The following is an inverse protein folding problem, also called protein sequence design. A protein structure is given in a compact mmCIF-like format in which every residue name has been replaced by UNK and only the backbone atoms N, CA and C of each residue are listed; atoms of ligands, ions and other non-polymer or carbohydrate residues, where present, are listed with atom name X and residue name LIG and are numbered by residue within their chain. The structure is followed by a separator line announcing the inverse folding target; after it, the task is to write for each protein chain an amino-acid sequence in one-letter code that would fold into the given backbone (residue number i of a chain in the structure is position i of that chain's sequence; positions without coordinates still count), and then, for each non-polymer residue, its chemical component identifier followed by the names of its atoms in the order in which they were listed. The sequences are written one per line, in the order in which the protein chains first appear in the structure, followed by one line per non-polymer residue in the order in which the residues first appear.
data_IF_091279318456
#
_entry.id   IF_091279318456
#
_cell.length_a   1.000
_cell.length_b   1.000
_cell.length_c   1.000
_cell.angle_alpha   90.00
_cell.angle_beta   90.00
_cell.angle_gamma   90.00
#
_symmetry.space_group_name_H-M   'P 1'
#
loop_
_entity.id
_entity.type
_entity.pdbx_description
1 polymer ?
#
# COMPACT_ATOMS: atom_id res chain seq x y z
N UNK A 1 -43.82 -29.31 -3.83
CA UNK A 1 -42.78 -29.04 -4.29
C UNK A 1 -42.02 -27.97 -3.45
N UNK A 2 -41.52 -27.91 -2.22
CA UNK A 2 -41.04 -26.57 -1.94
C UNK A 2 -39.76 -26.23 -2.45
N UNK A 3 -39.29 -25.63 -2.82
CA UNK A 3 -38.22 -24.70 -3.40
C UNK A 3 -37.03 -24.52 -1.85
N UNK A 4 -36.09 -24.79 -1.76
CA UNK A 4 -35.02 -24.63 -0.45
C UNK A 4 -34.82 -23.25 -0.34
N UNK A 5 -35.09 -22.50 0.29
CA UNK A 5 -34.71 -21.01 0.84
C UNK A 5 -33.16 -20.92 1.00
N UNK A 6 -32.22 -20.44 -0.03
CA UNK A 6 -30.80 -20.51 0.20
C UNK A 6 -30.89 -18.84 0.80
N UNK A 7 -31.51 -18.86 2.13
CA UNK A 7 -30.94 -17.60 3.01
C UNK A 7 -29.05 -17.70 3.23
N UNK A 8 -28.21 -17.28 2.08
CA UNK A 8 -26.88 -16.27 2.45
C UNK A 8 -27.18 -15.38 3.85
N UNK A 9 -26.72 -15.87 4.55
CA UNK A 9 -26.94 -14.65 5.74
C UNK A 9 -25.84 -13.37 5.55
N UNK A 10 -26.43 -12.49 5.00
CA UNK A 10 -26.04 -11.02 4.81
C UNK A 10 -26.10 -10.66 6.03
N UNK A 11 -24.82 -10.54 6.96
CA UNK A 11 -24.47 -9.49 8.43
C UNK A 11 -24.95 -7.91 7.86
N UNK A 12 -26.67 -7.76 8.07
CA UNK A 12 -26.29 -6.31 7.58
C UNK A 12 -26.11 -5.74 8.26
N UNK A 13 -24.88 -4.99 7.51
CA UNK A 13 -23.95 -3.99 8.06
C UNK A 13 -24.57 -2.80 8.49
N UNK A 14 -24.44 -2.49 9.97
CA UNK A 14 -25.02 -1.59 10.78
C UNK A 14 -23.92 -0.55 11.39
N UNK A 15 -24.85 0.63 10.42
CA UNK A 15 -24.08 2.26 10.37
C UNK A 15 -24.01 2.43 11.76
N UNK A 16 -22.98 2.88 12.64
CA UNK A 16 -23.38 3.26 13.85
C UNK A 16 -22.01 4.67 13.96
N UNK A 17 -22.21 5.43 15.04
CA UNK A 17 -21.56 6.72 15.15
C UNK A 17 -20.68 6.43 16.09
N UNK A 18 -19.10 6.52 16.06
CA UNK A 18 -18.10 6.53 17.07
C UNK A 18 -17.76 7.70 17.16
N UNK A 19 -17.07 8.30 18.21
CA UNK A 19 -16.25 9.05 18.72
C UNK A 19 -15.22 9.18 18.34
N UNK A 20 -14.98 9.78 16.95
CA UNK A 20 -12.93 9.82 16.52
C UNK A 20 -12.09 10.05 17.24
N UNK A 21 -12.28 10.08 18.21
CA UNK A 21 -10.89 9.74 19.15
C UNK A 21 -10.11 8.48 19.85
N UNK A 22 -11.65 7.60 19.70
CA UNK A 22 -11.76 6.06 19.63
C UNK A 22 -10.89 5.09 18.33
N UNK A 23 -10.98 6.40 17.27
CA UNK A 23 -10.16 6.25 15.69
C UNK A 23 -8.30 6.38 15.78
N UNK A 24 -8.01 5.30 15.62
CA UNK A 24 -6.71 5.07 15.44
C UNK A 24 -6.58 4.47 13.92
N UNK A 25 -5.17 5.13 13.05
CA UNK A 25 -5.14 4.81 12.27
C UNK A 25 -4.61 3.65 12.07
N UNK A 26 -4.65 2.32 10.76
CA UNK A 26 -3.73 1.26 10.34
C UNK A 26 -2.36 1.63 10.97
N UNK A 27 -1.88 0.67 11.54
CA UNK A 27 -0.19 0.71 12.01
C UNK A 27 0.57 0.72 11.04
N UNK A 28 0.39 0.25 10.09
CA UNK A 28 1.54 -0.39 8.65
C UNK A 28 0.49 0.00 7.62
N UNK A 29 -0.15 1.52 7.60
CA UNK A 29 -0.67 2.22 6.58
C UNK A 29 0.48 2.70 5.51
N UNK A 30 0.33 2.26 3.77
CA UNK A 30 1.38 2.72 3.00
C UNK A 30 0.80 4.22 2.19
N UNK A 31 -0.51 4.76 2.77
CA UNK A 31 -1.10 5.70 1.95
C UNK A 31 -0.88 7.16 2.86
N UNK A 32 -0.50 8.09 2.49
CA UNK A 32 -0.18 9.49 3.04
C UNK A 32 -1.66 9.75 3.09
N UNK A 33 -2.20 10.79 4.16
CA UNK A 33 -3.36 11.86 4.04
C UNK A 33 -2.51 13.10 3.42
N UNK A 34 -2.65 13.23 2.47
CA UNK A 34 -1.62 15.03 2.52
C UNK A 34 -2.76 15.91 2.37
N UNK A 35 -2.93 17.36 2.83
CA UNK A 35 -3.91 18.58 2.67
C UNK A 35 -3.58 19.45 1.35
N UNK A 36 -4.06 18.44 0.12
CA UNK A 36 -4.00 18.87 -0.93
C UNK A 36 -5.65 19.43 -1.42
N UNK A 37 -5.74 19.83 -2.66
CA UNK A 37 -7.14 20.49 -3.02
C UNK A 37 -7.99 19.35 -3.05
N UNK A 38 -7.62 17.97 -3.14
CA UNK A 38 -8.69 17.15 -3.12
C UNK A 38 -9.06 17.04 -1.57
N UNK A 39 -8.59 17.29 -0.60
CA UNK A 39 -8.94 17.54 0.61
C UNK A 39 -9.65 18.90 0.82
N UNK A 40 -9.51 19.77 0.29
CA UNK A 40 -10.58 20.89 0.25
C UNK A 40 -11.61 20.58 -0.26
N UNK A 41 -11.72 19.98 -0.94
CA UNK A 41 -13.11 19.72 -1.83
C UNK A 41 -14.19 18.65 -1.17
N UNK A 42 -12.97 17.70 -0.81
CA UNK A 42 -13.96 16.69 0.40
C UNK A 42 -14.57 16.89 1.68
N UNK A 43 -13.60 18.47 2.20
CA UNK A 43 -13.98 19.13 3.67
C UNK A 43 -15.32 19.92 3.41
N UNK A 44 -14.96 20.44 1.98
CA UNK A 44 -16.24 21.30 1.76
C UNK A 44 -17.79 20.58 1.58
N UNK A 45 -17.83 18.86 0.91
CA UNK A 45 -18.77 17.71 0.97
C UNK A 45 -18.76 17.65 2.04
N UNK A 46 -18.14 17.40 2.90
CA UNK A 46 -18.66 17.22 4.41
C UNK A 46 -18.97 17.78 5.40
N UNK A 47 -18.78 19.19 5.18
CA UNK A 47 -19.74 20.18 5.92
C UNK A 47 -21.01 20.20 5.09
N UNK A 48 -21.46 20.35 3.96
CA UNK A 48 -22.26 20.37 3.12
C UNK A 48 -23.46 19.23 3.35
N UNK A 49 -22.86 18.16 3.14
CA UNK A 49 -23.57 16.75 3.14
C UNK A 49 -23.50 15.87 4.33
N UNK A 50 -22.37 16.26 4.73
CA UNK A 50 -21.84 14.89 5.61
C UNK A 50 -20.83 14.41 5.31
N UNK A 51 -20.80 13.18 6.22
CA UNK A 51 -20.12 12.01 6.09
C UNK A 51 -21.26 10.83 5.11
N UNK A 52 -21.21 10.84 3.83
CA UNK A 52 -22.30 10.09 2.93
C UNK A 52 -21.49 8.71 3.15
N UNK A 53 -20.22 8.33 2.60
CA UNK A 53 -19.90 7.02 2.75
C UNK A 53 -19.43 6.70 4.44
N UNK A 54 -19.60 5.71 5.19
CA UNK A 54 -19.34 5.80 6.85
C UNK A 54 -17.71 4.89 6.28
N UNK A 55 -16.82 5.14 7.42
CA UNK A 55 -15.61 4.63 7.37
C UNK A 55 -15.85 2.97 7.99
N UNK A 56 -14.72 2.42 7.32
CA UNK A 56 -14.66 0.67 8.20
C UNK A 56 -13.62 0.92 8.50
N UNK A 57 -14.26 0.15 9.73
CA UNK A 57 -12.72 0.19 11.24
C UNK A 57 -13.44 -1.30 11.37
N UNK A 58 -12.12 -1.85 12.45
CA UNK A 58 -12.17 -2.95 13.01
C UNK A 58 -11.52 -2.76 14.63
N UNK A 59 -12.57 -3.68 15.52
CA UNK A 59 -12.18 -3.45 16.92
C UNK A 59 -11.17 -3.89 17.13
N UNK A 60 -10.48 -3.20 17.52
CA UNK A 60 -8.69 -3.48 18.83
C UNK A 60 -9.27 -3.60 20.03
N UNK A 61 -8.16 -3.90 20.85
CA UNK A 61 -7.89 -4.34 22.47
C UNK A 61 -8.56 -2.71 23.10
N UNK A 62 -8.68 -2.44 24.18
CA UNK A 62 -9.02 -1.52 25.05
C UNK A 62 -10.11 -0.47 24.63
N UNK A 63 -10.91 -0.74 23.58
CA UNK A 63 -12.36 -0.46 23.55
C UNK A 63 -11.92 0.43 22.53
N UNK A 64 -11.35 0.86 21.51
CA UNK A 64 -10.67 1.61 20.40
C UNK A 64 -10.77 0.99 18.97
N UNK A 65 -10.92 1.31 17.73
CA UNK A 65 -11.11 1.07 16.68
C UNK A 65 -9.87 1.23 15.48
N UNK A 66 -9.08 0.41 14.85
CA UNK A 66 -8.49 1.05 14.07
C UNK A 66 -9.31 1.20 12.49
N UNK A 67 -8.52 1.89 11.63
CA UNK A 67 -9.58 2.19 10.68
C UNK A 67 -8.88 1.45 9.21
N UNK A 68 -9.52 0.90 8.91
CA UNK A 68 -9.45 -0.28 7.46
C UNK A 68 -9.55 0.88 6.31
N UNK A 69 -10.59 1.74 6.22
CA UNK A 69 -10.81 2.69 4.94
C UNK A 69 -11.33 3.70 5.43
N UNK A 70 -11.00 4.78 4.90
CA UNK A 70 -11.49 6.29 5.31
C UNK A 70 -10.87 7.22 5.86
N UNK A 71 -9.52 7.05 6.22
CA UNK A 71 -8.64 7.74 6.79
C UNK A 71 -8.77 9.33 6.43
N UNK A 72 -8.83 9.82 4.87
CA UNK A 72 -8.84 11.29 4.21
C UNK A 72 -10.41 11.78 4.83
N UNK A 73 -11.82 11.14 5.17
CA UNK A 73 -12.71 11.63 5.96
C UNK A 73 -13.04 11.82 7.35
N UNK A 74 -11.92 10.67 7.86
CA UNK A 74 -11.42 10.81 9.38
C UNK A 74 -10.91 12.41 9.39
N UNK A 75 -9.81 12.33 8.41
CA UNK A 75 -8.93 13.55 8.89
C UNK A 75 -9.89 15.05 8.20
N UNK A 76 -10.68 15.03 7.25
CA UNK A 76 -11.59 16.35 7.04
C UNK A 76 -12.09 16.07 8.00
N UNK A 77 -13.34 15.19 8.19
CA UNK A 77 -14.22 15.67 9.93
C UNK A 77 -13.55 16.42 10.97
N UNK A 78 -12.31 15.45 11.46
CA UNK A 78 -11.38 16.44 12.46
C UNK A 78 -10.95 17.66 12.24
N UNK A 79 -11.04 17.98 10.97
CA UNK A 79 -10.50 19.20 10.66
C UNK A 79 -11.78 20.57 10.89
N UNK A 80 -13.05 19.64 10.66
CA UNK A 80 -14.24 20.17 10.70
C UNK A 80 -15.28 19.94 12.15
N UNK A 81 -13.75 20.12 12.83
CA UNK A 81 -14.41 19.39 14.95
C UNK A 81 -16.09 18.76 14.54
N UNK A 82 -15.71 17.71 13.78
CA UNK A 82 -16.77 16.26 14.33
C UNK A 82 -16.11 15.59 15.51
N UNK A 83 -17.28 15.67 16.60
CA UNK A 83 -17.35 14.84 17.91
C UNK A 83 -17.44 12.81 17.23
N UNK A 84 -18.29 12.87 16.47
CA UNK A 84 -18.66 11.51 15.89
C UNK A 84 -18.41 11.62 14.70
N UNK A 85 -18.37 10.24 14.00
CA UNK A 85 -18.43 9.97 12.92
C UNK A 85 -19.33 8.39 12.52
N UNK A 86 -19.73 8.31 11.23
CA UNK A 86 -20.39 7.30 11.06
C UNK A 86 -19.25 6.24 10.48
N UNK A 87 -19.62 4.47 11.09
CA UNK A 87 -18.73 3.67 10.83
C UNK A 87 -19.39 2.57 10.42
N UNK A 88 -18.47 1.71 9.76
CA UNK A 88 -19.47 0.31 9.73
C UNK A 88 -18.28 -0.53 10.36
N UNK A 89 -18.20 -1.39 11.40
CA UNK A 89 -17.68 -2.41 12.00
C UNK A 89 -17.67 -3.62 11.24
N UNK A 90 -16.47 -3.79 11.20
CA UNK A 90 -15.79 -5.32 10.57
C UNK A 90 -14.95 -6.07 11.22
N UNK A 91 -15.53 -7.13 12.13
CA UNK A 91 -14.66 -8.27 12.29
C UNK A 91 -13.74 -8.92 11.73
N UNK A 92 -12.46 -8.20 11.49
CA UNK A 92 -11.38 -8.79 10.14
C UNK A 92 -10.05 -9.35 11.23
N UNK A 93 -9.58 -10.22 10.80
CA UNK A 93 -8.09 -10.65 11.21
C UNK A 93 -7.11 -9.61 10.55
N UNK A 94 -5.93 -9.66 11.34
CA UNK A 94 -5.14 -8.58 10.73
C UNK A 94 -4.73 -8.73 9.04
N UNK A 95 -4.50 -10.07 8.73
CA UNK A 95 -4.23 -9.95 7.15
C UNK A 95 -4.92 -9.57 6.30
N UNK A 96 -6.67 -10.00 6.36
CA UNK A 96 -8.14 -10.04 6.18
C UNK A 96 -8.05 -7.89 6.01
N UNK A 97 -7.44 -7.60 7.23
CA UNK A 97 -7.71 -5.76 7.34
C UNK A 97 -6.76 -5.21 6.11
N UNK A 98 -5.58 -5.96 6.38
CA UNK A 98 -4.79 -5.41 5.35
C UNK A 98 -5.07 -5.58 4.10
N UNK A 99 -5.00 -6.76 3.43
CA UNK A 99 -5.71 -6.63 2.17
C UNK A 99 -6.82 -6.04 1.79
N UNK A 100 -7.87 -5.86 2.71
CA UNK A 100 -9.20 -5.07 2.42
C UNK A 100 -8.69 -3.38 2.47
N UNK A 101 -7.55 -3.02 3.29
CA UNK A 101 -7.20 -1.40 3.23
C UNK A 101 -6.54 -1.09 1.78
N UNK A 102 -5.55 -2.47 1.42
CA UNK A 102 -4.40 -1.74 0.79
C UNK A 102 -5.53 -2.26 -0.55
N UNK A 103 -6.14 -3.00 -1.05
CA UNK A 103 -7.46 -3.23 -2.48
C UNK A 103 -8.09 -1.66 -2.08
N UNK A 104 -9.14 -1.36 -0.99
CA UNK A 104 -9.65 0.08 -1.21
C UNK A 104 -8.88 1.20 -1.99
N UNK A 105 -7.35 1.21 -1.60
CA UNK A 105 -6.69 2.50 -2.00
C UNK A 105 -5.79 2.08 -3.30
N UNK A 106 -5.77 0.54 -3.70
CA UNK A 106 -4.87 0.54 -5.36
C UNK A 106 -5.83 0.72 -6.39
N UNK A 107 -7.19 1.37 -6.49
CA UNK A 107 -8.20 1.65 -7.10
C UNK A 107 -8.04 2.83 -7.08
N UNK A 108 -7.64 3.60 -6.44
CA UNK A 108 -7.43 4.99 -6.68
C UNK A 108 -6.79 6.03 -7.81
N UNK A 109 -7.69 6.45 -8.38
CA UNK A 109 -7.14 7.41 -9.82
C UNK A 109 -5.42 7.88 -9.60
N UNK A 110 -5.30 8.68 -8.98
CA UNK A 110 -4.05 8.96 -8.35
C UNK A 110 -3.24 8.22 -6.75
N UNK A 111 -2.42 7.55 -7.19
CA UNK A 111 -1.54 6.62 -6.08
C UNK A 111 -0.10 6.90 -7.05
N UNK A 112 0.74 7.38 -5.64
CA UNK A 112 2.15 7.60 -6.08
C UNK A 112 2.95 6.62 -6.28
N UNK A 113 4.09 6.51 -7.02
CA UNK A 113 5.23 5.06 -6.89
C UNK A 113 5.46 4.50 -5.83
N UNK A 114 5.79 5.32 -4.58
CA UNK A 114 6.49 4.68 -3.31
C UNK A 114 4.83 4.01 -2.49
N UNK A 115 3.64 5.06 -3.12
CA UNK A 115 2.54 4.33 -2.26
C UNK A 115 2.20 2.95 -2.72
N UNK A 116 1.87 3.01 -3.84
CA UNK A 116 1.83 1.48 -4.68
C UNK A 116 2.99 0.71 -4.55
N UNK A 117 4.21 0.45 -4.66
CA UNK A 117 5.35 -0.49 -4.23
C UNK A 117 5.00 -1.19 -2.87
N UNK A 118 4.67 -0.17 -1.81
CA UNK A 118 4.59 -0.35 -0.11
C UNK A 118 3.24 -1.15 -0.36
N UNK A 119 2.70 -1.06 -1.20
CA UNK A 119 0.89 -1.24 -1.45
C UNK A 119 1.08 -2.79 -1.88
N UNK A 120 1.79 -2.93 -2.98
CA UNK A 120 2.00 -4.09 -3.46
C UNK A 120 3.08 -5.18 -2.56
N UNK A 121 4.24 -4.43 -2.30
CA UNK A 121 4.93 -5.49 -0.87
C UNK A 121 3.94 -6.26 0.59
N UNK A 122 3.16 -5.38 0.83
CA UNK A 122 2.87 -5.22 2.13
C UNK A 122 1.20 -6.33 1.62
N UNK A 123 0.98 -6.30 0.36
CA UNK A 123 -0.44 -6.86 -0.03
C UNK A 123 0.39 -8.86 -0.39
N UNK A 124 1.74 -8.50 -0.71
CA UNK A 124 2.69 -9.89 -1.26
C UNK A 124 3.16 -10.76 0.18
N UNK A 125 3.57 -10.12 0.79
CA UNK A 125 4.14 -10.38 2.22
C UNK A 125 2.74 -10.96 2.42
N UNK A 126 1.62 -10.33 3.01
CA UNK A 126 0.48 -11.09 3.49
C UNK A 126 -0.18 -12.57 2.90
N UNK A 127 -0.40 -12.52 1.39
CA UNK A 127 -0.35 -13.45 0.79
C UNK A 127 0.64 -15.03 0.56
N UNK A 128 2.11 -14.72 1.14
CA UNK A 128 3.08 -15.63 1.06
C UNK A 128 2.56 -16.10 2.50
N UNK A 129 2.70 -15.30 3.56
CA UNK A 129 2.49 -15.90 4.82
C UNK A 129 1.01 -16.92 4.76
N UNK A 130 -0.29 -16.15 4.53
CA UNK A 130 -1.24 -17.37 4.19
C UNK A 130 -0.93 -18.58 3.48
N UNK A 131 -0.11 -18.11 2.26
CA UNK A 131 -0.01 -19.69 1.62
C UNK A 131 1.04 -20.86 2.75
N UNK A 132 1.63 -20.09 2.91
CA UNK A 132 2.56 -20.87 4.27
C UNK A 132 1.96 -21.51 5.35
N UNK A 133 0.86 -21.06 6.32
CA UNK A 133 -0.04 -21.74 6.96
C UNK A 133 -1.27 -22.83 6.45
N UNK A 134 -1.64 -22.85 4.66
CA UNK A 134 -2.09 -23.90 4.32
C UNK A 134 -1.13 -25.62 3.94
N UNK A 135 0.07 -25.62 4.21
CA UNK A 135 0.56 -26.64 3.98
C UNK A 135 0.45 -27.87 4.58
N UNK A 136 -0.69 -27.93 5.81
CA UNK A 136 -0.56 -29.10 6.00
C UNK A 136 -1.81 -29.92 5.31
N UNK A 137 -2.92 -29.57 4.44
CA UNK A 137 -3.72 -30.19 4.02
C UNK A 137 -4.35 -29.64 2.78
N UNK A 138 -3.97 -30.57 1.39
CA UNK A 138 -4.73 -29.99 0.13
C UNK A 138 -3.76 -30.60 -0.80
N UNK A 139 -4.68 -31.49 -1.68
CA UNK A 139 -4.71 -32.13 -2.75
C UNK A 139 -3.36 -31.60 -4.11
N UNK A 140 -2.47 -32.49 -4.53
CA UNK A 140 -1.25 -32.19 -5.54
C UNK A 140 -1.63 -31.76 -6.62
N UNK A 141 -3.18 -31.17 -6.82
CA UNK A 141 -3.43 -30.76 -8.43
C UNK A 141 -4.27 -29.42 -8.99
N UNK A 142 -4.06 -28.99 -7.86
CA UNK A 142 -4.35 -27.65 -8.11
C UNK A 142 -2.69 -26.52 -8.32
N UNK A 143 -2.60 -25.69 -9.35
CA UNK A 143 -1.43 -25.04 -9.66
C UNK A 143 -1.39 -23.36 -8.63
N UNK A 144 -0.44 -23.69 -7.73
CA UNK A 144 -0.45 -22.60 -6.47
C UNK A 144 -0.04 -21.58 -7.41
N UNK A 145 -0.93 -20.70 -7.58
CA UNK A 145 -0.68 -19.36 -8.34
C UNK A 145 0.48 -18.76 -7.39
N UNK A 146 1.64 -17.86 -7.81
CA UNK A 146 2.07 -17.01 -7.30
C UNK A 146 1.41 -16.14 -6.66
N UNK A 147 2.04 -15.26 -4.94
CA UNK A 147 1.23 -14.76 -4.53
C UNK A 147 1.03 -12.79 -5.92
N UNK A 148 2.72 -12.81 -6.55
CA UNK A 148 2.98 -11.73 -7.78
C UNK A 148 1.74 -11.97 -8.43
N UNK A 149 1.09 -13.22 -9.18
CA UNK A 149 0.33 -13.40 -9.95
C UNK A 149 -0.93 -12.80 -9.66
N UNK A 150 -1.53 -13.26 -8.29
CA UNK A 150 -2.84 -12.90 -7.57
C UNK A 150 -2.73 -11.49 -7.89
N UNK A 151 -2.08 -10.54 -7.31
CA UNK A 151 -1.80 -9.12 -7.29
C UNK A 151 -1.89 -8.46 -8.62
N UNK A 152 -0.87 -9.51 -9.90
CA UNK A 152 -1.14 -9.12 -11.18
C UNK A 152 -2.74 -8.73 -11.78
N UNK A 153 -3.44 -10.36 -11.57
CA UNK A 153 -4.99 -10.04 -11.79
C UNK A 153 -5.79 -9.13 -11.32
N UNK A 154 -5.85 -9.23 -9.88
CA UNK A 154 -6.05 -8.08 -9.30
C UNK A 154 -6.33 -6.53 -9.68
N UNK A 155 -4.94 -6.36 -9.96
CA UNK A 155 -4.77 -4.77 -10.13
C UNK A 155 -4.16 -4.29 -11.40
N UNK A 156 -4.56 -5.34 -12.50
CA UNK A 156 -4.33 -5.36 -13.77
C UNK A 156 -3.12 -5.06 -14.50
N UNK A 157 -2.38 -5.04 -13.30
CA UNK A 157 -0.51 -4.97 -13.39
C UNK A 157 0.32 -6.07 -14.06
N UNK A 158 1.08 -6.39 -14.79
CA UNK A 158 1.63 -7.34 -15.14
C UNK A 158 2.28 -7.82 -14.34
N UNK A 159 2.58 -9.40 -13.87
CA UNK A 159 3.53 -9.93 -12.57
C UNK A 159 5.14 -9.42 -12.55
N UNK A 160 5.83 -9.45 -13.92
CA UNK A 160 6.77 -8.24 -13.88
C UNK A 160 6.56 -6.91 -13.48
N UNK A 161 5.59 -6.16 -13.65
CA UNK A 161 5.70 -4.68 -13.41
C UNK A 161 5.17 -4.58 -11.82
N UNK A 162 4.81 -5.53 -10.97
CA UNK A 162 4.04 -5.71 -9.73
C UNK A 162 5.70 -6.28 -9.01
N UNK A 163 6.35 -6.90 -9.59
CA UNK A 163 7.82 -7.17 -9.33
C UNK A 163 8.69 -5.76 -8.98
N UNK A 164 8.84 -5.02 -10.28
CA UNK A 164 9.49 -3.80 -10.23
C UNK A 164 8.63 -2.70 -9.55
N UNK A 165 7.63 -2.73 -9.17
CA UNK A 165 6.81 -1.50 -7.90
C UNK A 165 7.57 -2.43 -6.63
N UNK A 166 7.40 -3.41 -6.41
CA UNK A 166 7.93 -3.84 -5.01
C UNK A 166 9.57 -3.79 -4.76
N UNK A 167 10.37 -3.93 -6.00
CA UNK A 167 11.76 -3.44 -5.99
C UNK A 167 12.15 -2.22 -5.60
N UNK A 168 11.29 -0.85 -5.60
CA UNK A 168 10.94 0.34 -5.71
C UNK A 168 11.08 0.47 -3.76
N UNK A 169 10.51 -0.27 -2.39
CA UNK A 169 10.76 -0.32 -1.57
C UNK A 169 12.11 -0.36 -0.72
N UNK A 170 13.29 -0.67 -1.67
CA UNK A 170 14.54 -0.86 -1.45
C UNK A 170 15.48 0.56 -1.65
N UNK A 171 14.66 1.21 -2.20
CA UNK A 171 14.96 2.87 -1.89
C UNK A 171 15.17 3.27 -0.79
N UNK A 172 16.31 4.70 -0.70
CA UNK A 172 16.20 4.95 0.16
C UNK A 172 15.04 6.67 0.50
N UNK A 173 14.38 6.94 1.30
CA UNK A 173 13.60 7.84 1.41
C UNK A 173 13.50 9.23 0.60
N UNK A 174 14.98 9.31 0.69
CA UNK A 174 15.04 10.94 -0.25
C UNK A 174 15.13 10.48 -2.04
N UNK A 175 15.36 8.95 -2.61
CA UNK A 175 15.07 8.63 -3.73
C UNK A 175 13.62 8.54 -4.03
N UNK A 176 13.21 7.96 -2.97
CA UNK A 176 11.44 7.66 -3.32
C UNK A 176 11.07 9.28 -3.41
N UNK A 177 11.46 9.56 -2.92
CA UNK A 177 10.70 11.19 -2.83
C UNK A 177 10.54 11.51 -4.55
N UNK A 178 11.92 11.75 -4.62
CA UNK A 178 12.46 12.36 -6.18
C UNK A 178 12.12 11.25 -7.26
N UNK A 179 11.57 10.74 -6.71
CA UNK A 179 10.58 9.23 -8.00
C UNK A 179 9.34 9.93 -7.61
N UNK A 180 8.81 10.12 -6.61
CA UNK A 180 7.35 10.34 -6.17
C UNK A 180 6.95 11.98 -7.01
N UNK A 181 7.63 13.17 -6.87
CA UNK A 181 8.27 14.23 -7.86
C UNK A 181 8.29 14.39 -9.53
N UNK A 182 8.58 12.79 -9.61
CA UNK A 182 8.46 12.72 -10.82
C UNK A 182 10.21 13.18 -11.47
N UNK A 183 11.11 13.87 -10.61
CA UNK A 183 12.30 14.14 -10.78
C UNK A 183 13.27 12.84 -11.42
N UNK A 184 13.20 11.39 -10.47
CA UNK A 184 13.84 10.40 -11.08
C UNK A 184 12.59 9.90 -12.21
N UNK A 185 12.60 9.25 -13.37
CA UNK A 185 11.55 8.05 -14.25
C UNK A 185 12.07 6.80 -13.19
N UNK A 186 10.51 5.77 -13.49
CA UNK A 186 10.70 4.75 -12.99
C UNK A 186 11.63 3.87 -13.55
N UNK A 187 12.09 3.82 -14.80
CA UNK A 187 12.86 2.69 -15.26
C UNK A 187 14.35 2.79 -14.50
N UNK A 188 15.29 4.02 -14.35
CA UNK A 188 16.08 4.43 -13.52
C UNK A 188 16.15 3.75 -11.86
N UNK A 189 14.93 4.48 -11.58
CA UNK A 189 14.43 3.65 -10.23
C UNK A 189 14.57 2.41 -9.88
N UNK A 190 13.95 2.10 -10.67
CA UNK A 190 14.07 0.54 -10.72
C UNK A 190 15.47 -0.13 -10.69
N UNK A 191 16.68 0.60 -11.50
CA UNK A 191 17.50 -0.29 -11.42
C UNK A 191 18.67 0.14 -10.31
N UNK A 192 18.08 1.58 -10.06
CA UNK A 192 18.70 2.04 -8.71
C UNK A 192 18.89 1.31 -7.26
N UNK A 193 17.33 1.03 -7.28
CA UNK A 193 16.57 -0.16 -5.90
C UNK A 193 17.62 -1.28 -5.72
N UNK A 194 18.23 -1.85 -6.95
CA UNK A 194 19.23 -2.78 -6.85
C UNK A 194 20.14 -2.53 -5.94
N UNK A 195 20.73 -1.36 -5.88
CA UNK A 195 22.45 -1.00 -5.14
C UNK A 195 22.11 -1.21 -3.63
N UNK A 196 23.24 -0.85 -2.87
CA UNK A 196 23.49 -1.02 -1.46
C UNK A 196 22.44 0.39 -1.16
N UNK A 197 21.95 0.42 0.21
CA UNK A 197 21.94 1.90 0.67
C UNK A 197 23.21 2.58 0.49
N UNK A 198 24.31 2.62 0.84
CA UNK A 198 25.55 3.39 0.78
C UNK A 198 25.42 3.98 -0.49
N UNK A 199 25.42 3.00 -1.23
CA UNK A 199 25.64 3.05 -2.74
C UNK A 199 24.71 4.40 -3.05
N UNK A 200 23.85 4.22 -2.70
CA UNK A 200 22.36 4.66 -3.41
C UNK A 200 22.75 6.31 -2.60
N UNK A 201 23.00 6.24 -1.57
CA UNK A 201 23.60 7.75 -0.67
C UNK A 201 24.49 8.05 -1.37
N UNK A 202 25.65 7.71 -2.07
CA UNK A 202 26.52 8.15 -2.69
C UNK A 202 26.23 8.86 -4.09
N UNK A 203 24.96 7.82 -4.89
CA UNK A 203 24.63 8.15 -6.12
C UNK A 203 23.70 9.59 -5.69
N UNK A 204 23.33 9.54 -4.74
CA UNK A 204 22.29 10.99 -4.38
C UNK A 204 23.00 12.41 -4.55
N UNK A 205 24.14 12.33 -3.51
CA UNK A 205 25.39 13.35 -3.31
C UNK A 205 26.51 13.58 -5.26
N UNK A 206 26.29 12.66 -5.73
CA UNK A 206 26.83 12.73 -6.96
C UNK A 206 25.54 13.28 -8.04
N UNK A 207 24.61 13.18 -7.95
CA UNK A 207 23.02 13.94 -8.80
C UNK A 207 23.30 15.09 -8.47
N UNK A 208 23.32 15.62 -6.34
CA UNK A 208 23.16 17.22 -5.85
C UNK A 208 24.08 17.76 -6.95
N UNK A 209 25.37 17.23 -6.95
CA UNK A 209 26.69 17.66 -6.99
C UNK A 209 26.38 18.18 -8.64
N UNK A 210 26.34 17.19 -9.18
CA UNK A 210 25.97 17.10 -10.84
C UNK A 210 25.35 17.73 -11.40
N UNK A 211 23.99 18.62 -10.67
CA UNK A 211 22.83 18.65 -11.17
C UNK A 211 22.26 17.87 -11.92
N UNK A 212 22.53 16.96 -12.29
CA UNK A 212 22.03 15.60 -13.27
C UNK A 212 21.03 14.43 -12.97
N UNK A 213 20.42 13.75 -13.21
CA UNK A 213 19.73 12.97 -13.23
C UNK A 213 20.26 11.23 -14.05
N UNK A 214 20.51 10.50 -13.50
CA UNK A 214 21.00 9.31 -14.44
C UNK A 214 19.86 8.68 -15.35
N UNK A 215 20.20 8.84 -16.29
CA UNK A 215 19.73 8.30 -17.72
C UNK A 215 19.78 6.31 -17.28
N UNK A 216 18.19 5.84 -17.98
CA UNK A 216 18.15 4.32 -17.42
C UNK A 216 19.87 3.57 -18.62
N UNK A 217 20.50 4.08 -19.26
CA UNK A 217 21.86 3.59 -19.14
C UNK A 217 22.50 3.51 -18.17
N UNK A 218 22.99 5.10 -17.79
CA UNK A 218 23.50 5.31 -16.67
C UNK A 218 23.69 4.42 -15.08
N UNK A 219 22.18 4.56 -15.62
CA UNK A 219 21.87 3.38 -13.45
C UNK A 219 21.80 1.78 -13.98
N UNK A 220 21.63 1.26 -15.19
CA UNK A 220 22.08 -0.43 -15.02
C UNK A 220 23.56 -0.03 -15.64
N UNK A 221 24.36 0.87 -15.63
CA UNK A 221 25.96 0.17 -15.41
C UNK A 221 26.19 1.06 -14.58
N UNK A 222 25.72 1.59 -13.36
CA UNK A 222 26.38 1.71 -12.13
C UNK A 222 25.88 0.47 -11.42
N UNK A 223 24.55 0.09 -11.91
CA UNK A 223 24.07 -1.51 -11.26
C UNK A 223 24.89 -2.52 -11.20
N UNK A 224 25.46 -2.55 -12.33
CA UNK A 224 26.29 -3.67 -12.94
C UNK A 224 27.70 -3.41 -12.42
N UNK A 225 28.50 -2.52 -12.32
CA UNK A 225 29.58 -2.18 -11.58
C UNK A 225 29.62 -2.61 -9.97
N UNK A 226 28.14 -2.17 -8.92
CA UNK A 226 28.07 -2.36 -8.14
C UNK A 226 28.36 -4.36 -7.60
N UNK A 227 27.20 -5.05 -8.66
CA UNK A 227 27.28 -6.34 -8.77
C UNK A 227 28.91 -7.09 -9.10
N UNK A 228 29.92 -6.16 -9.73
CA UNK A 228 31.05 -7.08 -10.05
C UNK A 228 32.10 -6.92 -8.81
N UNK A 229 32.09 -5.60 -7.97
CA UNK A 229 32.71 -5.30 -6.75
C UNK A 229 31.70 -5.90 -5.69
N UNK A 230 30.63 -6.87 -5.82
CA UNK A 230 30.53 -7.66 -5.01
C UNK A 230 30.86 -9.37 -5.13
N UNK A 231 31.16 -9.61 -6.06
CA UNK A 231 31.98 -11.22 -6.48
C UNK A 231 33.65 -10.82 -6.29
N UNK A 232 34.06 -9.52 -6.10
CA UNK A 232 35.40 -9.10 -5.80
C UNK A 232 36.03 -9.41 -4.51
N UNK A 233 34.25 -9.18 -3.47
CA UNK A 233 35.13 -8.91 -2.08
C UNK A 233 34.42 -10.60 -1.40
N UNK A 234 34.21 -11.28 -1.83
CA UNK A 234 33.65 -12.75 -1.07
C UNK A 234 35.17 -13.54 -1.09
N UNK A 235 35.48 -13.57 -0.33
CA UNK A 235 36.92 -15.07 0.03
C UNK A 235 36.35 -15.72 -0.28
N UNK A 236 36.95 -16.74 -1.22
CA UNK A 236 37.13 -18.31 -1.50
C UNK A 236 37.30 -19.24 -0.21
#
# INVERSE_FOLDING_TARGET
MTEPNRQSGEKEERIIEIEIERLRPFKEHPFQVKDDKEMFLLQESIEKYGILNPLIVRPVPDGYYEIISGHRRKHAAEKLGYRKVPVIIRVLSEDDSILSMVDSNLHRERISYSEKAFAYKLKNDVLKRKSGRKKSQVDHKTLRKRSIDIISEDCGDSPKQVQRYISLTKLIPEMLQKLDDEIISFCPAVEIAALKENEQRELLKAMDYAQAIPSLSQAQRIKQLSLSLIHISEPT
#
